data_IF_667111729410
#
_entry.id   IF_667111729410
#
_cell.length_a   1.000
_cell.length_b   1.000
_cell.length_c   1.000
_cell.angle_alpha   90.00
_cell.angle_beta   90.00
_cell.angle_gamma   90.00
#
_symmetry.space_group_name_H-M   'P 1'
#
loop_
_entity.id
_entity.type
_entity.pdbx_description
1 polymer ?
#
# COMPACT_ATOMS: atom_id res chain seq x y z
N UNK A 1 5.11 -1.32 -43.68
CA UNK A 1 6.24 -0.49 -43.90
C UNK A 1 5.87 0.80 -43.96
N UNK A 2 6.64 1.89 -43.33
CA UNK A 2 6.61 3.43 -43.65
C UNK A 2 7.50 4.07 -44.57
N UNK A 3 6.84 4.73 -45.31
CA UNK A 3 7.22 5.47 -46.18
C UNK A 3 8.01 6.77 -45.94
N UNK A 4 9.54 6.78 -46.55
CA UNK A 4 10.46 7.93 -46.31
C UNK A 4 9.73 9.25 -46.05
N UNK A 5 10.50 9.54 -44.57
CA UNK A 5 10.00 10.61 -44.17
C UNK A 5 8.34 10.47 -43.17
N UNK A 6 8.16 9.50 -42.70
CA UNK A 6 6.75 9.45 -42.31
C UNK A 6 7.18 8.83 -40.91
N UNK A 7 6.08 8.46 -39.95
CA UNK A 7 6.50 8.15 -38.96
C UNK A 7 5.00 7.15 -38.07
N UNK A 8 5.52 6.09 -37.44
CA UNK A 8 4.60 5.27 -37.46
C UNK A 8 4.77 5.16 -35.74
N UNK A 9 3.72 5.88 -34.19
CA UNK A 9 4.17 5.61 -33.25
C UNK A 9 2.66 4.74 -32.89
N UNK A 10 3.35 4.15 -32.02
CA UNK A 10 2.61 2.98 -30.95
C UNK A 10 2.69 2.94 -29.72
N UNK A 11 1.92 2.90 -28.75
CA UNK A 11 1.63 3.09 -27.22
C UNK A 11 1.15 1.77 -26.84
N UNK A 12 2.32 0.85 -26.08
CA UNK A 12 1.51 -0.50 -25.36
C UNK A 12 1.85 -0.08 -23.74
N UNK A 13 0.69 -0.85 -23.37
CA UNK A 13 0.12 -0.90 -21.95
C UNK A 13 0.41 -2.51 -21.13
N UNK A 14 1.32 -2.49 -19.87
CA UNK A 14 1.47 -3.40 -19.23
C UNK A 14 1.13 -3.29 -18.03
N UNK A 15 -0.10 -3.80 -17.18
CA UNK A 15 -0.74 -3.86 -16.26
C UNK A 15 -0.88 -5.61 -15.27
N UNK A 16 -1.94 -5.16 -14.15
CA UNK A 16 -2.39 -6.21 -13.94
C UNK A 16 -3.93 -6.20 -13.36
N UNK A 17 -4.99 -7.26 -14.01
CA UNK A 17 -6.00 -7.15 -13.05
C UNK A 17 -6.48 -8.80 -12.74
N UNK A 18 -7.28 -8.86 -12.12
CA UNK A 18 -7.65 -10.66 -11.45
C UNK A 18 -8.42 -10.29 -12.24
N UNK A 19 -9.24 -10.52 -13.35
CA UNK A 19 -10.34 -10.96 -14.53
C UNK A 19 -10.10 -10.25 -15.87
N UNK A 20 -10.25 -11.12 -17.40
CA UNK A 20 -10.25 -10.64 -18.44
C UNK A 20 -11.76 -9.51 -18.47
N UNK A 21 -12.87 -9.47 -17.27
CA UNK A 21 -13.77 -8.69 -17.55
C UNK A 21 -13.52 -7.31 -17.07
N UNK A 22 -12.52 -7.29 -16.20
CA UNK A 22 -12.03 -5.89 -15.65
C UNK A 22 -11.37 -5.37 -16.57
N UNK A 23 -10.72 -6.28 -17.54
CA UNK A 23 -9.93 -5.00 -18.65
C UNK A 23 -10.46 -4.65 -19.49
N UNK A 24 -11.77 -5.27 -19.82
CA UNK A 24 -12.86 -5.60 -20.88
C UNK A 24 -13.68 -4.12 -20.47
N UNK A 25 -14.21 -4.08 -19.22
CA UNK A 25 -14.84 -2.88 -18.48
C UNK A 25 -13.91 -1.68 -18.87
N UNK A 26 -12.83 -1.70 -19.01
CA UNK A 26 -11.98 -0.46 -18.95
C UNK A 26 -11.09 -0.43 -20.45
N UNK A 27 -11.45 -0.88 -21.47
CA UNK A 27 -11.10 -0.60 -22.72
C UNK A 27 -11.15 0.36 -23.28
N UNK A 28 -12.37 1.23 -23.24
CA UNK A 28 -12.16 2.31 -23.61
C UNK A 28 -11.88 3.57 -23.14
N UNK A 29 -11.69 3.30 -21.46
CA UNK A 29 -10.84 4.27 -21.09
C UNK A 29 -9.00 4.20 -21.06
N UNK A 30 -8.89 3.03 -21.41
CA UNK A 30 -7.13 2.48 -21.96
C UNK A 30 -6.98 3.39 -23.34
N UNK A 31 -7.56 2.96 -23.99
CA UNK A 31 -7.67 3.24 -25.50
C UNK A 31 -7.87 5.00 -25.46
N UNK A 32 -8.90 5.70 -24.58
CA UNK A 32 -8.68 6.68 -24.44
C UNK A 32 -7.21 7.67 -25.25
N UNK A 33 -7.51 8.62 -26.09
CA UNK A 33 -6.74 9.47 -27.04
C UNK A 33 -5.36 10.33 -25.86
N UNK A 34 -6.19 10.68 -24.66
CA UNK A 34 -5.31 11.24 -23.26
C UNK A 34 -5.16 10.31 -22.59
N UNK A 35 -5.44 9.58 -22.60
CA UNK A 35 -4.97 8.53 -21.54
C UNK A 35 -3.65 8.20 -21.13
N UNK A 36 -2.99 8.34 -21.84
CA UNK A 36 -1.20 8.04 -21.60
C UNK A 36 -0.50 8.86 -20.84
N UNK A 37 -0.92 10.18 -21.38
CA UNK A 37 -0.50 11.67 -21.08
C UNK A 37 -0.75 12.13 -20.12
N UNK A 38 -2.09 11.75 -19.53
CA UNK A 38 -2.53 11.92 -17.97
C UNK A 38 -2.09 10.87 -17.03
N UNK A 39 -1.51 9.87 -17.93
CA UNK A 39 -1.18 8.71 -17.12
C UNK A 39 0.56 9.51 -16.49
N UNK A 40 1.29 10.16 -17.43
CA UNK A 40 2.84 10.86 -17.42
C UNK A 40 2.80 11.56 -15.99
N UNK A 41 1.40 12.92 -16.66
CA UNK A 41 1.15 14.17 -15.65
C UNK A 41 1.06 13.31 -13.89
N UNK A 42 0.15 12.22 -13.98
CA UNK A 42 -0.44 11.74 -12.59
C UNK A 42 0.99 11.13 -12.10
N UNK A 43 1.51 10.58 -12.77
CA UNK A 43 3.04 9.68 -12.22
C UNK A 43 4.46 10.59 -11.89
N UNK A 44 4.13 11.98 -12.60
CA UNK A 44 5.10 12.89 -12.28
C UNK A 44 4.56 13.81 -10.82
N UNK A 45 3.10 14.01 -10.83
CA UNK A 45 2.67 14.48 -9.49
C UNK A 45 2.64 13.75 -8.05
N UNK A 46 2.60 12.49 -8.51
CA UNK A 46 2.38 11.24 -7.66
C UNK A 46 4.00 11.65 -6.83
N UNK A 47 5.12 11.25 -7.92
CA UNK A 47 6.00 11.65 -7.25
C UNK A 47 6.78 12.67 -6.68
N UNK A 48 6.08 13.90 -6.90
CA UNK A 48 6.45 14.88 -6.56
C UNK A 48 5.75 15.35 -5.22
N UNK A 49 4.77 15.15 -5.05
CA UNK A 49 3.64 14.26 -4.06
C UNK A 49 4.69 13.61 -3.05
N UNK A 50 5.10 12.70 -3.05
CA UNK A 50 6.38 11.88 -2.10
C UNK A 50 7.54 12.65 -1.94
N UNK A 51 8.09 13.60 -2.96
CA UNK A 51 9.57 13.90 -2.69
C UNK A 51 9.72 15.28 -1.97
N UNK A 52 8.26 16.29 -1.84
CA UNK A 52 8.34 17.45 -1.35
C UNK A 52 8.55 17.57 -0.29
N UNK A 53 8.09 16.56 1.04
CA UNK A 53 9.34 16.72 1.54
C UNK A 53 10.75 16.83 2.06
N UNK A 54 11.58 16.55 1.22
CA UNK A 54 12.86 16.94 1.22
C UNK A 54 13.04 17.89 -0.06
N UNK A 55 12.36 18.45 -0.46
CA UNK A 55 12.76 19.20 -1.72
C UNK A 55 13.86 20.31 -0.72
N UNK A 56 15.15 20.66 -2.11
CA UNK A 56 15.69 21.59 -1.13
C UNK A 56 16.13 22.46 -2.75
N UNK A 57 16.31 23.69 -2.24
CA UNK A 57 17.25 24.75 -3.22
C UNK A 57 18.55 25.25 -2.64
N UNK A 58 19.38 24.48 -2.85
CA UNK A 58 20.84 24.30 -2.49
C UNK A 58 21.36 25.26 -3.70
N UNK A 59 22.61 26.01 -3.34
CA UNK A 59 23.75 26.05 -4.46
C UNK A 59 24.24 25.34 -5.43
N UNK A 60 24.22 23.75 -5.11
CA UNK A 60 24.75 22.66 -5.25
C UNK A 60 23.46 21.61 -6.41
N UNK A 61 22.48 22.12 -7.12
CA UNK A 61 21.47 21.63 -8.02
C UNK A 61 21.90 20.15 -8.01
N UNK A 62 22.70 19.52 -8.04
CA UNK A 62 22.92 17.99 -8.37
C UNK A 62 22.82 17.73 -6.59
N UNK A 63 22.99 18.26 -5.84
CA UNK A 63 22.56 17.87 -4.47
C UNK A 63 21.24 17.48 -4.20
N UNK A 64 20.13 18.61 -4.45
CA UNK A 64 19.33 18.81 -4.84
C UNK A 64 18.57 17.69 -5.06
N UNK A 65 18.72 17.44 -6.52
CA UNK A 65 18.42 16.23 -7.24
C UNK A 65 18.69 14.63 -6.49
N UNK A 66 20.12 14.35 -5.95
CA UNK A 66 20.39 13.49 -5.36
C UNK A 66 19.83 12.88 -3.72
N UNK A 67 19.21 13.83 -3.26
CA UNK A 67 18.51 14.28 -2.33
C UNK A 67 16.77 13.57 -2.49
N UNK A 68 16.28 14.01 -3.66
CA UNK A 68 15.11 13.22 -3.65
C UNK A 68 14.86 12.32 -4.21
N UNK A 69 15.97 11.46 -5.21
CA UNK A 69 16.15 10.37 -5.78
C UNK A 69 16.54 9.60 -4.26
N UNK A 70 17.33 9.97 -3.57
CA UNK A 70 17.57 8.74 -2.38
C UNK A 70 15.97 8.75 -1.60
N UNK A 71 15.53 10.03 -1.60
CA UNK A 71 14.72 9.41 -0.69
C UNK A 71 13.46 8.80 -1.88
N UNK A 72 12.95 9.02 -2.50
CA UNK A 72 12.27 8.20 -3.58
C UNK A 72 13.00 6.53 -3.63
N UNK A 73 13.74 6.18 -3.85
CA UNK A 73 14.66 5.17 -3.78
C UNK A 73 14.52 4.26 -2.63
N UNK A 74 14.29 4.98 -1.54
CA UNK A 74 14.38 4.52 -0.11
C UNK A 74 12.78 4.24 -0.24
N UNK A 75 11.69 5.21 -0.43
CA UNK A 75 10.51 4.77 -0.27
C UNK A 75 9.86 3.46 -0.79
N UNK A 76 10.62 3.18 -2.12
CA UNK A 76 10.15 2.54 -3.55
C UNK A 76 10.86 1.09 -2.98
N UNK A 77 11.72 1.15 -2.23
CA UNK A 77 12.55 -0.25 -1.95
C UNK A 77 12.40 -0.57 -0.29
N UNK A 78 12.14 0.57 0.52
CA UNK A 78 12.26 0.22 1.81
C UNK A 78 10.68 -0.12 2.48
N UNK A 79 9.88 0.33 1.26
CA UNK A 79 8.27 0.22 1.84
C UNK A 79 8.01 1.55 2.61
N UNK A 80 6.54 1.98 2.38
CA UNK A 80 6.27 3.16 3.09
C UNK A 80 4.93 2.86 4.69
N UNK A 81 5.41 3.63 5.62
CA UNK A 81 4.42 3.71 6.69
C UNK A 81 3.35 4.00 6.70
N UNK A 82 2.19 3.24 6.33
CA UNK A 82 0.72 4.04 5.95
C UNK A 82 -0.10 4.18 7.20
N UNK A 83 -0.22 5.16 7.50
CA UNK A 83 -0.97 5.06 9.10
C UNK A 83 -2.57 5.39 9.05
N UNK A 84 -3.43 4.59 9.45
CA UNK A 84 -4.65 4.82 9.68
C UNK A 84 -4.78 5.23 10.70
N UNK A 85 -5.63 6.15 10.65
CA UNK A 85 -5.63 7.53 11.89
C UNK A 85 -7.30 8.00 12.08
N UNK A 86 -7.95 7.48 12.96
CA UNK A 86 -9.45 7.69 13.55
C UNK A 86 -9.69 7.92 14.74
N UNK A 87 -9.73 9.42 15.21
CA UNK A 87 -10.16 9.35 16.90
C UNK A 87 -9.38 9.23 18.00
N UNK A 88 -8.29 9.63 17.15
CA UNK A 88 -6.72 9.33 18.00
C UNK A 88 -6.12 7.42 18.07
N UNK A 89 -6.79 6.70 17.60
CA UNK A 89 -6.45 5.50 17.69
C UNK A 89 -5.18 5.47 16.15
N UNK A 90 -4.61 5.02 16.28
CA UNK A 90 -3.92 5.10 14.96
C UNK A 90 -3.69 3.26 14.67
N UNK A 91 -3.31 2.76 13.79
CA UNK A 91 -3.17 1.82 12.74
C UNK A 91 -2.35 1.91 11.75
N UNK A 92 -0.53 1.53 12.01
CA UNK A 92 0.03 1.66 11.20
C UNK A 92 0.45 -0.17 10.42
N UNK A 93 0.30 -0.23 9.07
CA UNK A 93 0.87 -0.66 8.04
C UNK A 93 1.56 -0.12 7.05
N UNK A 94 2.54 -1.20 7.21
CA UNK A 94 3.62 -1.51 5.64
C UNK A 94 3.57 -1.72 4.62
N UNK A 95 3.49 -0.46 3.84
CA UNK A 95 3.41 -0.68 2.03
C UNK A 95 4.30 -1.33 1.54
N UNK A 96 4.44 -2.33 0.76
CA UNK A 96 5.63 -3.04 0.01
C UNK A 96 5.47 -2.54 -1.35
N UNK A 97 6.33 -2.36 -2.70
CA UNK A 97 5.83 -2.65 -4.11
C UNK A 97 6.90 -3.64 -4.33
N UNK A 98 7.12 -4.55 -3.14
CA UNK A 98 7.98 -5.42 -3.48
C UNK A 98 8.53 -6.40 -1.83
N UNK A 99 8.72 -7.51 -2.44
CA UNK A 99 8.91 -8.56 -0.95
C UNK A 99 10.63 -7.42 -1.09
N UNK A 100 10.71 -7.43 0.23
CA UNK A 100 11.46 -6.65 1.18
C UNK A 100 12.60 -7.68 1.59
N UNK A 101 13.77 -7.69 1.00
CA UNK A 101 14.45 -9.34 1.56
C UNK A 101 15.81 -9.10 0.73
N UNK A 102 17.14 -9.88 0.99
CA UNK A 102 18.04 -10.65 0.25
C UNK A 102 17.63 -10.82 -1.51
N UNK A 103 18.39 -10.41 -2.44
CA UNK A 103 18.04 -11.14 -3.65
C UNK A 103 18.73 -12.58 -3.70
N UNK A 104 19.69 -12.13 -3.34
CA UNK A 104 20.51 -13.73 -3.62
C UNK A 104 20.00 -14.74 -3.12
N UNK A 105 18.96 -14.94 -2.14
CA UNK A 105 18.10 -15.65 -1.35
C UNK A 105 17.36 -16.45 -2.85
N UNK A 106 16.39 -15.92 -2.93
CA UNK A 106 15.25 -16.48 -3.95
C UNK A 106 14.76 -15.38 -4.60
N UNK A 107 14.94 -14.96 -6.24
CA UNK A 107 13.81 -14.55 -6.66
C UNK A 107 12.71 -14.91 -7.03
N UNK A 108 12.65 -15.46 -7.11
CA UNK A 108 10.29 -15.72 -7.00
C UNK A 108 9.60 -15.15 -5.80
N UNK A 109 10.25 -14.81 -4.88
CA UNK A 109 9.82 -14.52 -3.64
C UNK A 109 9.77 -12.73 -3.51
N UNK A 110 9.88 -12.52 -4.93
CA UNK A 110 10.46 -10.93 -4.61
C UNK A 110 8.95 -10.24 -5.12
N UNK A 111 7.88 -11.10 -5.55
CA UNK A 111 6.44 -10.62 -6.67
C UNK A 111 5.65 -10.93 -4.89
N UNK A 112 4.63 -9.78 -5.27
CA UNK A 112 4.15 -9.63 -4.22
C UNK A 112 2.78 -9.19 -4.46
N UNK A 113 1.43 -9.78 -4.23
CA UNK A 113 0.28 -9.44 -4.95
C UNK A 113 -0.07 -7.95 -5.24
N UNK A 114 -0.37 -7.82 -6.56
CA UNK A 114 -1.03 -6.80 -6.79
C UNK A 114 -2.13 -6.30 -6.55
N UNK A 115 -2.30 -5.48 -5.08
CA UNK A 115 -3.59 -5.59 -4.57
C UNK A 115 -3.35 -3.85 -3.58
N UNK A 116 -4.56 -3.56 -3.25
CA UNK A 116 -4.72 -2.30 -2.24
C UNK A 116 -4.55 -2.87 -0.96
N UNK A 117 -3.71 -1.94 -0.02
CA UNK A 117 -2.79 -2.03 0.78
C UNK A 117 -1.88 -3.27 1.18
N UNK A 118 -1.20 -2.95 -0.16
CA UNK A 118 -0.26 -4.26 -0.29
C UNK A 118 1.07 -4.37 0.55
N UNK A 119 0.86 -5.53 1.59
CA UNK A 119 2.01 -5.99 2.54
C UNK A 119 2.67 -6.56 1.97
N UNK A 120 4.06 -6.89 1.99
CA UNK A 120 5.07 -7.52 1.56
C UNK A 120 5.41 -8.51 3.23
N UNK A 121 6.18 -9.60 2.90
CA UNK A 121 6.52 -10.23 4.05
C UNK A 121 8.03 -10.06 3.61
N UNK A 122 9.02 -9.99 4.85
CA UNK A 122 11.05 -9.79 4.62
C UNK A 122 11.51 -10.33 5.35
N UNK A 123 12.52 -10.16 5.27
CA UNK A 123 13.75 -10.29 6.32
C UNK A 123 13.65 -9.53 7.37
N UNK A 124 13.65 -10.05 8.79
CA UNK A 124 13.77 -9.36 9.71
C UNK A 124 14.52 -8.29 9.89
N UNK A 125 16.09 -8.83 10.25
CA UNK A 125 17.00 -7.42 9.60
C UNK A 125 16.62 -6.20 8.38
N UNK A 126 16.69 -7.07 7.51
CA UNK A 126 16.20 -5.87 6.27
C UNK A 126 15.17 -5.28 6.36
N UNK A 127 13.93 -5.37 6.83
CA UNK A 127 12.75 -4.54 7.22
C UNK A 127 13.10 -3.65 8.20
N UNK A 128 13.73 -4.29 9.55
CA UNK A 128 13.96 -3.50 10.79
C UNK A 128 14.90 -2.27 10.28
N UNK A 129 15.94 -2.92 9.08
CA UNK A 129 17.19 -1.18 8.67
C UNK A 129 16.31 -0.21 8.23
N UNK A 130 14.99 -0.79 7.40
CA UNK A 130 14.76 0.58 6.40
C UNK A 130 13.52 1.39 7.49
N UNK A 131 12.47 0.37 8.43
CA UNK A 131 11.82 0.92 9.26
C UNK A 131 12.63 2.51 10.38
N UNK A 132 13.83 2.08 10.53
CA UNK A 132 14.11 3.44 11.12
C UNK A 132 14.34 4.54 10.63
N UNK A 133 13.66 4.79 9.28
CA UNK A 133 13.60 6.07 8.22
C UNK A 133 11.85 6.76 8.50
N UNK A 134 11.20 6.19 8.69
CA UNK A 134 9.76 6.08 8.63
C UNK A 134 9.24 7.36 9.15
N UNK A 135 9.78 7.57 10.64
CA UNK A 135 9.08 8.84 11.21
C UNK A 135 10.17 10.49 10.35
N UNK A 136 10.89 10.03 9.60
CA UNK A 136 10.97 10.86 8.57
C UNK A 136 9.87 11.45 7.49
N UNK A 137 9.18 9.68 7.35
CA UNK A 137 7.85 10.16 6.09
C UNK A 137 6.87 10.68 6.74
N UNK A 138 7.00 9.87 7.70
CA UNK A 138 5.88 10.50 8.36
C UNK A 138 5.59 10.25 10.15
N UNK A 139 5.81 11.45 10.88
CA UNK A 139 5.82 11.59 12.00
C UNK A 139 4.95 10.78 13.08
N UNK A 140 3.28 10.28 12.48
CA UNK A 140 2.84 9.70 13.13
C UNK A 140 3.03 8.50 13.22
N UNK A 141 4.16 8.15 13.30
CA UNK A 141 4.74 6.48 13.39
C UNK A 141 5.33 6.55 14.63
N UNK A 142 5.76 7.74 15.30
CA UNK A 142 6.54 7.73 16.83
C UNK A 142 6.91 6.37 16.65
N UNK A 143 6.92 5.59 18.05
CA UNK A 143 7.19 4.63 18.94
C UNK A 143 7.26 3.25 18.17
N UNK A 144 6.32 3.23 17.31
CA UNK A 144 5.34 2.41 16.72
C UNK A 144 6.80 1.11 16.22
N UNK A 145 7.63 1.21 15.37
CA UNK A 145 8.13 0.35 14.87
C UNK A 145 9.34 0.09 16.26
N UNK A 146 9.82 0.41 16.89
CA UNK A 146 10.30 0.31 18.20
C UNK A 146 9.58 -0.38 19.35
N UNK A 147 8.62 -0.58 19.67
CA UNK A 147 7.55 -1.63 20.00
C UNK A 147 7.53 -2.70 19.59
N UNK A 148 7.33 -2.67 17.90
CA UNK A 148 6.91 -3.89 17.04
C UNK A 148 8.12 -4.80 17.02
N UNK A 149 9.07 -4.19 16.44
CA UNK A 149 10.36 -4.98 16.61
C UNK A 149 11.31 -5.46 17.71
N UNK A 150 10.62 -4.86 18.65
CA UNK A 150 11.72 -5.22 20.12
C UNK A 150 10.53 -6.39 20.30
N UNK A 151 9.01 -6.02 20.55
CA UNK A 151 8.43 -7.32 21.18
C UNK A 151 8.24 -8.63 19.79
N UNK A 152 9.08 -8.48 18.57
CA UNK A 152 9.39 -9.76 17.88
C UNK A 152 10.82 -10.60 18.35
N UNK A 153 11.48 -9.23 19.28
CA UNK A 153 12.82 -10.86 19.83
C UNK A 153 12.12 -11.78 20.49
N UNK A 154 12.51 -12.90 20.73
CA UNK A 154 12.39 -13.85 21.90
C UNK A 154 13.04 -13.86 23.35
N UNK A 155 12.50 -14.86 23.76
CA UNK A 155 13.27 -14.80 25.24
C UNK A 155 14.48 -15.11 25.31
N UNK A 156 15.12 -16.16 24.62
CA UNK A 156 16.44 -16.88 24.41
C UNK A 156 16.86 -15.43 23.50
N UNK A 157 17.06 -14.11 23.23
CA UNK A 157 17.35 -13.19 22.47
C UNK A 157 17.86 -13.46 20.96
N UNK A 158 16.72 -14.64 20.12
CA UNK A 158 16.94 -14.36 18.76
C UNK A 158 15.87 -13.60 18.36
N UNK A 159 16.14 -13.11 16.96
CA UNK A 159 15.13 -12.32 16.31
C UNK A 159 14.39 -13.52 15.67
N UNK A 160 13.10 -12.88 14.80
CA UNK A 160 12.42 -13.93 13.97
C UNK A 160 13.54 -14.26 12.27
N UNK A 161 13.35 -14.88 11.65
CA UNK A 161 14.01 -15.00 10.64
C UNK A 161 13.20 -13.91 9.17
N UNK A 162 11.70 -14.35 9.67
CA UNK A 162 10.97 -13.31 8.90
C UNK A 162 9.83 -12.75 9.51
N UNK A 163 9.65 -10.86 8.68
CA UNK A 163 8.30 -10.63 9.33
C UNK A 163 6.90 -10.81 8.01
N UNK A 164 5.79 -10.91 8.74
CA UNK A 164 5.20 -11.05 7.90
C UNK A 164 4.24 -10.59 8.01
N UNK A 165 3.30 -9.77 6.88
CA UNK A 165 2.11 -8.67 6.66
C UNK A 165 1.28 -8.62 8.10
N UNK A 166 0.82 -7.60 8.79
CA UNK A 166 0.27 -7.52 10.13
C UNK A 166 -1.36 -8.01 9.10
N UNK A 167 -1.84 -9.06 10.10
CA UNK A 167 -3.29 -9.50 10.10
C UNK A 167 -3.79 -8.38 11.62
N UNK A 168 -5.33 -8.25 11.40
CA UNK A 168 -6.21 -7.71 12.30
C UNK A 168 -6.83 -8.68 12.91
N UNK A 169 -7.87 -8.61 13.74
CA UNK A 169 -8.47 -9.22 14.21
C UNK A 169 -9.79 -8.49 15.38
N UNK A 170 -10.90 -8.23 15.12
CA UNK A 170 -12.01 -7.85 16.08
C UNK A 170 -11.89 -8.05 17.59
N UNK A 171 -11.75 -7.28 18.41
CA UNK A 171 -11.38 -7.45 19.79
C UNK A 171 -12.49 -8.31 20.12
N UNK A 172 -12.78 -9.06 21.19
CA UNK A 172 -13.69 -9.65 21.89
C UNK A 172 -14.56 -8.89 22.36
N UNK A 173 -15.92 -9.14 21.74
CA UNK A 173 -16.87 -8.32 22.62
C UNK A 173 -17.66 -7.10 21.64
N UNK A 174 -16.52 -6.85 20.10
CA UNK A 174 -16.84 -5.70 19.48
C UNK A 174 -17.26 -5.99 18.42
N UNK A 175 -17.25 -7.18 17.87
CA UNK A 175 -18.12 -8.26 16.69
C UNK A 175 -19.36 -7.41 16.27
N UNK A 176 -20.64 -7.34 17.34
CA UNK A 176 -21.59 -7.08 16.99
C UNK A 176 -21.59 -5.24 16.68
N UNK A 177 -20.87 -4.66 16.85
CA UNK A 177 -20.54 -3.32 16.84
C UNK A 177 -19.79 -3.11 15.14
N UNK A 178 -18.82 -3.94 15.24
CA UNK A 178 -17.78 -4.19 13.81
C UNK A 178 -19.04 -4.14 12.38
N UNK A 179 -19.92 -5.43 12.78
CA UNK A 179 -20.87 -5.70 11.74
C UNK A 179 -21.60 -5.10 11.73
N UNK A 180 -22.44 -4.03 12.54
CA UNK A 180 -23.17 -3.26 12.25
C UNK A 180 -22.76 -2.00 11.54
N UNK A 181 -21.68 -1.45 11.95
CA UNK A 181 -20.84 -0.63 10.88
C UNK A 181 -20.52 -0.81 9.92
N UNK A 182 -19.82 -2.30 8.98
CA UNK A 182 -20.15 -2.55 8.24
C UNK A 182 -20.97 -2.38 7.35
N UNK A 183 -22.68 -2.99 8.22
CA UNK A 183 -23.43 -2.91 7.55
C UNK A 183 -24.71 -1.32 7.33
N UNK A 184 -24.02 -0.61 8.35
CA UNK A 184 -24.44 0.88 7.84
C UNK A 184 -23.73 1.85 7.01
N UNK A 185 -22.39 1.09 6.69
CA UNK A 185 -21.66 2.11 5.44
C UNK A 185 -21.68 1.67 4.29
N UNK A 186 -22.23 0.25 4.00
CA UNK A 186 -22.12 -0.08 2.50
C UNK A 186 -24.01 -0.12 1.98
N UNK A 187 -24.24 0.32 0.77
CA UNK A 187 -25.32 0.61 0.02
C UNK A 187 -25.36 -0.85 -0.92
N UNK A 188 -26.21 -1.87 0.15
CA UNK A 188 -26.40 -3.08 -0.69
C UNK A 188 -25.78 -4.09 -0.27
N UNK A 189 -25.46 -5.20 -0.57
CA UNK A 189 -25.33 -5.93 0.18
C UNK A 189 -23.67 -6.17 1.14
N UNK A 190 -23.66 -6.36 2.30
CA UNK A 190 -22.32 -6.21 3.05
C UNK A 190 -22.09 -7.64 3.72
N UNK A 191 -22.60 -8.86 3.37
CA UNK A 191 -22.33 -9.98 3.22
C UNK A 191 -20.80 -10.63 3.19
N UNK A 192 -20.15 -10.48 2.05
CA UNK A 192 -18.75 -10.50 2.00
C UNK A 192 -17.57 -10.03 2.53
N UNK A 193 -17.76 -8.40 3.08
CA UNK A 193 -17.14 -7.63 4.59
C UNK A 193 -17.26 -8.25 5.43
N UNK A 194 -18.60 -8.65 5.75
CA UNK A 194 -19.12 -8.97 7.05
C UNK A 194 -18.17 -10.32 7.67
N UNK A 195 -18.44 -11.04 6.59
CA UNK A 195 -16.98 -12.71 6.69
C UNK A 195 -16.03 -12.33 6.69
N UNK A 196 -15.34 -11.27 5.90
CA UNK A 196 -13.90 -11.05 6.04
C UNK A 196 -13.44 -10.60 7.57
N UNK A 197 -14.81 -9.45 7.92
CA UNK A 197 -14.02 -8.96 9.28
C UNK A 197 -14.14 -10.08 10.62
N UNK A 198 -15.04 -11.43 10.27
CA UNK A 198 -15.71 -12.46 11.40
C UNK A 198 -14.22 -13.04 11.45
N UNK A 199 -12.97 -13.30 10.91
CA UNK A 199 -12.08 -13.58 10.91
C UNK A 199 -10.59 -12.70 11.17
N UNK A 200 -9.92 -13.51 10.99
CA UNK A 200 -8.00 -12.36 10.44
C UNK A 200 -8.31 -12.17 9.32
N UNK A 201 -8.04 -10.97 9.12
CA UNK A 201 -7.55 -9.60 7.90
C UNK A 201 -6.58 -9.15 7.70
N UNK A 202 -6.82 -8.87 6.19
CA UNK A 202 -5.59 -7.72 5.94
C UNK A 202 -6.99 -6.33 5.51
N UNK A 203 -6.15 -4.77 5.68
CA UNK A 203 -6.84 -4.06 4.77
C UNK A 203 -7.32 -4.31 3.64
N UNK A 204 -6.21 -4.90 2.63
CA UNK A 204 -6.08 -4.87 1.47
C UNK A 204 -7.19 -5.87 0.68
N UNK A 205 -7.54 -7.20 2.00
CA UNK A 205 -8.93 -7.77 1.54
C UNK A 205 -9.64 -7.67 1.26
N UNK A 206 -10.12 -5.97 2.68
CA UNK A 206 -11.73 -5.76 2.34
C UNK A 206 -11.55 -4.67 1.09
N UNK A 207 -10.26 -3.73 0.75
CA UNK A 207 -10.85 -2.71 -0.50
C UNK A 207 -10.47 -3.77 -2.22
N UNK A 208 -9.76 -4.93 -1.59
CA UNK A 208 -10.25 -5.77 -3.20
C UNK A 208 -11.53 -6.44 -3.40
N UNK A 209 -12.15 -6.31 -2.31
CA UNK A 209 -13.12 -7.24 -2.02
C UNK A 209 -14.34 -6.03 -2.57
N UNK A 210 -14.42 -5.01 -1.98
CA UNK A 210 -14.98 -3.59 -2.42
C UNK A 210 -14.80 -3.39 -3.83
N UNK A 211 -13.48 -3.08 -4.35
CA UNK A 211 -13.24 -2.87 -5.64
C UNK A 211 -14.33 -4.31 -6.94
N UNK A 212 -14.12 -5.67 -6.31
CA UNK A 212 -13.84 -6.75 -7.10
C UNK A 212 -15.49 -7.02 -7.41
N UNK A 213 -16.44 -6.42 -6.20
CA UNK A 213 -18.14 -6.52 -5.99
C UNK A 213 -18.36 -5.51 -6.24
N UNK A 214 -17.68 -4.22 -6.99
CA UNK A 214 -17.87 -3.05 -6.51
C UNK A 214 -18.61 -2.39 -6.01
N UNK A 215 -18.77 -2.44 -4.41
CA UNK A 215 -19.14 -2.30 -3.61
C UNK A 215 -19.45 -0.55 -3.33
N UNK A 216 -20.33 0.22 -3.27
CA UNK A 216 -20.84 1.66 -3.22
C UNK A 216 -20.38 1.56 -1.40
N UNK A 217 -19.38 2.52 -1.15
CA UNK A 217 -19.28 2.77 0.44
C UNK A 217 -19.91 4.34 0.67
N UNK A 218 -20.34 4.26 1.70
CA UNK A 218 -21.56 5.98 2.01
C UNK A 218 -20.32 6.73 2.74
N UNK A 219 -18.86 6.65 2.82
CA UNK A 219 -17.54 7.35 3.59
C UNK A 219 -16.44 6.78 2.31
N UNK A 220 -15.84 7.44 2.71
CA UNK A 220 -14.04 7.30 2.14
C UNK A 220 -13.97 6.06 2.47
N UNK A 221 -12.91 5.00 1.45
CA UNK A 221 -12.14 3.94 1.38
C UNK A 221 -11.43 3.99 2.67
N UNK A 222 -10.50 5.09 2.70
CA UNK A 222 -10.08 4.79 3.73
C UNK A 222 -10.35 5.06 5.26
N UNK A 223 -11.01 6.03 5.37
CA UNK A 223 -12.28 6.27 6.24
C UNK A 223 -12.86 4.62 6.88
N UNK A 224 -13.29 4.06 6.44
CA UNK A 224 -14.35 2.86 6.44
C UNK A 224 -13.42 1.52 6.86
N UNK A 225 -11.85 1.53 6.19
CA UNK A 225 -11.35 0.65 6.96
C UNK A 225 -10.50 1.08 8.43
N UNK A 226 -10.06 2.67 8.43
CA UNK A 226 -9.92 3.21 9.51
C UNK A 226 -10.53 2.86 10.98
N UNK A 227 -12.06 2.94 10.59
CA UNK A 227 -12.99 2.90 11.73
C UNK A 227 -13.25 1.68 11.72
N UNK A 228 -13.14 0.57 11.04
CA UNK A 228 -12.97 -1.08 11.21
C UNK A 228 -11.63 -1.43 12.46
N UNK A 229 -10.97 -1.02 12.07
CA UNK A 229 -9.41 -1.25 12.29
C UNK A 229 -9.74 -0.42 14.09
N UNK A 230 -10.31 0.46 14.35
CA UNK A 230 -10.44 1.20 15.73
C UNK A 230 -10.97 0.28 16.81
N UNK A 231 -11.16 -0.92 16.35
CA UNK A 231 -11.67 -2.20 16.92
C UNK A 231 -11.09 -3.59 16.77
N UNK A 232 -10.12 -3.37 16.07
CA UNK A 232 -9.24 -4.51 15.93
C UNK A 232 -7.88 -4.48 17.06
N UNK A 233 -7.13 -5.51 17.21
CA UNK A 233 -5.78 -5.94 17.76
C UNK A 233 -4.88 -6.32 16.52
#
# INVERSE_FOLDING_TARGET
>A
VVEPGKELAFDTMMGFAGSTEQINAKLDTFCGKDYLANKFVEAEELVDSFTSDVKTHTAAGKFDQYIEQCYLDNFLRGGYPYVLNKDGNKSIIHLFSRKHGDPERDYNFFSIAAEYYSQGNGNFRDVSQNRRNDVFFNKDVGEFNVKTFFSLIQADGYNPLEVRPSLFNVIEGKEDEVQAYVEESINGDATAIKEIVAGKFTPGQISNTIAKLQLELKVDDGDFIANILNDCD
#
